data_IF_384659515398
#
_entry.id   IF_384659515398
#
_cell.length_a   1.000
_cell.length_b   1.000
_cell.length_c   1.000
_cell.angle_alpha   90.00
_cell.angle_beta   90.00
_cell.angle_gamma   90.00
#
_symmetry.space_group_name_H-M   'P 1'
#
loop_
_entity.id
_entity.type
_entity.pdbx_description
1 polymer ?
#
# COMPACT_ATOMS: atom_id res chain seq x y z
N UNK A 1 14.91 -7.57 8.07
CA UNK A 1 14.89 -8.09 6.78
C UNK A 1 16.14 -7.41 5.52
N UNK A 2 15.72 -6.36 5.75
CA UNK A 2 16.65 -5.32 4.61
C UNK A 2 18.17 -4.79 5.33
N UNK A 3 18.31 -4.57 6.66
CA UNK A 3 19.33 -4.08 6.99
C UNK A 3 20.91 -4.39 6.03
N UNK A 4 21.47 -5.38 5.79
CA UNK A 4 22.78 -5.59 4.87
C UNK A 4 22.45 -5.06 3.36
N UNK A 5 21.75 -4.49 2.94
CA UNK A 5 21.21 -3.88 1.85
C UNK A 5 21.93 -2.33 1.66
N UNK A 6 21.95 -2.10 2.43
CA UNK A 6 22.52 -0.47 2.99
C UNK A 6 23.65 -0.56 3.58
N UNK A 7 24.62 -1.55 3.22
CA UNK A 7 25.61 -2.02 3.96
C UNK A 7 26.55 -2.02 2.65
N UNK A 8 26.35 -1.95 1.53
CA UNK A 8 26.84 -2.29 0.36
C UNK A 8 27.53 -1.41 -0.63
N UNK A 9 28.72 -1.19 -0.40
CA UNK A 9 30.03 -0.23 -0.71
C UNK A 9 30.00 -0.21 -2.24
N UNK A 10 29.52 -1.34 -3.11
CA UNK A 10 29.93 -1.76 -4.37
C UNK A 10 28.43 -2.23 -4.86
N UNK A 11 28.33 -2.09 -6.34
CA UNK A 11 27.00 -2.45 -7.34
C UNK A 11 27.26 -3.76 -7.50
N UNK A 12 26.18 -4.76 -7.08
CA UNK A 12 26.21 -5.68 -7.45
C UNK A 12 26.20 -6.32 -8.88
N UNK A 13 26.75 -6.81 -10.02
CA UNK A 13 26.11 -6.78 -11.14
C UNK A 13 24.94 -7.49 -11.38
N UNK A 14 24.76 -9.14 -11.04
CA UNK A 14 23.60 -9.22 -10.86
C UNK A 14 22.93 -9.09 -9.67
N UNK A 15 22.10 -9.20 -9.36
CA UNK A 15 21.17 -9.10 -7.81
C UNK A 15 19.79 -9.98 -8.38
N UNK A 16 19.51 -10.86 -7.14
CA UNK A 16 18.13 -11.58 -6.85
C UNK A 16 17.25 -11.02 -5.94
N UNK A 17 16.31 -10.92 -6.03
CA UNK A 17 15.31 -10.81 -5.13
C UNK A 17 14.08 -11.36 -4.62
N UNK A 18 13.94 -11.86 -4.01
CA UNK A 18 13.29 -12.92 -3.15
C UNK A 18 11.72 -12.33 -2.70
N UNK A 19 10.68 -12.63 -3.19
CA UNK A 19 9.49 -11.80 -2.88
C UNK A 19 9.57 -10.12 -3.70
N UNK A 20 8.26 -10.25 -3.89
CA UNK A 20 7.58 -8.93 -4.69
C UNK A 20 7.10 -8.30 -3.51
N UNK A 21 6.99 -8.06 -2.16
CA UNK A 21 6.34 -7.02 -1.25
C UNK A 21 6.95 -5.44 -1.68
N UNK A 22 6.58 -4.95 -1.10
CA UNK A 22 7.61 -3.35 -1.17
C UNK A 22 8.45 -2.71 -0.84
N UNK A 23 9.05 -3.35 -0.01
CA UNK A 23 10.36 -3.30 -0.10
C UNK A 23 11.40 -3.94 -1.51
N UNK A 24 10.53 -5.16 -1.48
CA UNK A 24 11.27 -5.67 -2.65
C UNK A 24 11.46 -5.15 -3.98
N UNK A 25 9.87 -4.66 -4.09
CA UNK A 25 9.70 -3.87 -5.54
C UNK A 25 10.76 -2.59 -5.78
N UNK A 26 10.39 -1.75 -4.55
CA UNK A 26 11.21 -0.52 -4.61
C UNK A 26 12.92 -0.76 -4.48
N UNK A 27 13.73 -1.42 -3.25
CA UNK A 27 15.06 -2.03 -4.36
C UNK A 27 15.50 -2.49 -4.97
N UNK A 28 14.41 -3.55 -5.70
CA UNK A 28 14.67 -4.57 -7.33
C UNK A 28 14.72 -2.94 -8.67
N UNK A 29 13.63 -1.95 -8.27
CA UNK A 29 13.94 -0.96 -9.17
C UNK A 29 14.85 0.02 -9.00
N UNK A 30 15.36 0.22 -7.94
CA UNK A 30 16.41 1.43 -7.02
C UNK A 30 17.96 0.59 -8.36
N UNK A 31 18.23 -1.27 -7.93
CA UNK A 31 19.37 -1.91 -8.26
C UNK A 31 19.42 -1.66 -9.68
N UNK A 32 18.10 -2.22 -10.05
CA UNK A 32 17.85 -2.04 -11.87
C UNK A 32 18.11 -0.22 -12.13
N UNK A 33 18.12 0.80 -11.89
CA UNK A 33 18.04 1.76 -12.10
C UNK A 33 19.52 2.08 -12.14
N UNK A 34 20.07 1.93 -11.14
CA UNK A 34 21.75 1.49 -10.73
C UNK A 34 22.41 1.47 -11.85
N UNK A 35 21.98 0.26 -12.47
CA UNK A 35 22.66 -0.79 -13.50
C UNK A 35 22.92 -2.00 -13.09
N UNK A 36 22.35 -2.84 -11.85
CA UNK A 36 22.05 -3.88 -11.94
C UNK A 36 21.42 -5.19 -12.60
N UNK A 37 21.88 -6.16 -13.49
CA UNK A 37 20.90 -7.11 -14.01
C UNK A 37 19.96 -7.66 -12.52
N UNK A 38 18.96 -7.29 -12.41
CA UNK A 38 17.98 -7.78 -11.56
C UNK A 38 16.86 -8.96 -12.07
N UNK A 39 16.67 -9.67 -11.17
CA UNK A 39 15.76 -10.82 -11.16
C UNK A 39 15.25 -10.90 -10.00
N UNK A 40 13.44 -10.39 -9.93
CA UNK A 40 12.56 -10.70 -9.00
C UNK A 40 11.71 -11.64 -9.02
N UNK A 41 11.73 -12.48 -8.08
CA UNK A 41 11.17 -13.84 -7.74
C UNK A 41 10.05 -13.47 -6.85
N UNK A 42 8.47 -13.69 -7.14
CA UNK A 42 7.36 -14.27 -6.29
C UNK A 42 6.36 -15.38 -6.32
N UNK A 43 6.05 -15.91 -5.97
CA UNK A 43 5.20 -17.06 -5.25
C UNK A 43 3.49 -16.99 -5.88
N UNK A 44 3.64 -15.70 -6.02
CA UNK A 44 1.87 -15.24 -6.54
C UNK A 44 1.84 -14.49 -7.60
N UNK A 45 1.71 -12.99 -7.20
CA UNK A 45 2.05 -11.81 -8.09
C UNK A 45 2.95 -10.75 -7.07
N UNK A 46 3.22 -9.63 -8.09
CA UNK A 46 4.12 -8.60 -7.33
C UNK A 46 2.37 -7.69 -6.94
N UNK A 47 3.07 -6.97 -6.02
CA UNK A 47 2.20 -6.45 -4.42
C UNK A 47 1.38 -7.03 -4.50
N UNK A 48 1.44 -8.60 -3.68
CA UNK A 48 0.10 -9.85 -3.87
C UNK A 48 -0.53 -9.11 -2.41
N UNK A 49 -1.22 -7.92 -1.96
CA UNK A 49 -1.81 -7.41 -1.09
C UNK A 49 -2.62 -6.18 -1.48
N UNK A 50 -2.13 -5.50 -2.91
CA UNK A 50 -2.76 -4.60 -3.48
C UNK A 50 -4.08 -5.05 -4.00
N UNK A 51 -4.83 -3.96 -4.80
CA UNK A 51 -5.68 -4.46 -5.70
C UNK A 51 -4.95 -4.72 -7.45
N UNK A 52 -5.30 -5.62 -8.62
CA UNK A 52 -4.79 -6.10 -9.20
C UNK A 52 -4.11 -4.92 -10.02
N UNK A 53 -5.00 -4.20 -10.53
CA UNK A 53 -5.31 -3.01 -11.42
C UNK A 53 -3.92 -2.08 -11.21
N UNK A 54 -3.85 -2.04 -9.40
CA UNK A 54 -2.80 -1.19 -9.16
C UNK A 54 -1.08 -1.44 -9.16
N UNK A 55 -1.15 -2.99 -8.98
CA UNK A 55 -0.11 -3.84 -8.83
C UNK A 55 0.39 -3.86 -10.56
N UNK A 56 -0.23 -4.42 -11.73
CA UNK A 56 -0.05 -4.67 -12.81
C UNK A 56 0.96 -2.75 -13.22
N UNK A 57 0.54 -1.89 -12.90
CA UNK A 57 1.20 -0.37 -13.25
C UNK A 57 2.68 -0.87 -12.83
N UNK A 58 2.60 -0.95 -11.38
CA UNK A 58 3.72 -1.31 -10.79
C UNK A 58 4.75 -2.41 -11.52
N UNK A 59 3.94 -3.21 -11.98
CA UNK A 59 4.62 -4.36 -12.54
C UNK A 59 5.08 -4.51 -14.10
N UNK A 60 4.56 -3.42 -14.71
CA UNK A 60 5.16 -3.26 -16.06
C UNK A 60 6.35 -2.04 -15.74
N UNK A 61 6.10 -1.31 -14.81
CA UNK A 61 6.96 -0.21 -14.63
C UNK A 61 8.21 -0.69 -14.23
N UNK A 62 8.67 -1.44 -13.63
CA UNK A 62 9.46 -2.55 -12.58
C UNK A 62 10.45 -3.61 -14.00
N UNK A 63 9.33 -3.82 -15.43
CA UNK A 63 9.69 -4.08 -16.36
C UNK A 63 9.98 -3.44 -17.36
N UNK A 64 10.11 -1.99 -17.59
CA UNK A 64 10.29 -1.00 -17.93
C UNK A 64 11.88 -0.62 -17.51
N UNK A 65 12.42 -0.52 -16.59
CA UNK A 65 13.09 0.01 -15.60
C UNK A 65 14.43 -1.73 -15.73
N UNK A 66 13.91 -2.64 -16.72
CA UNK A 66 14.80 -3.53 -16.38
C UNK A 66 14.61 -4.45 -15.67
N UNK A 67 14.25 -4.75 -14.68
CA UNK A 67 13.58 -5.59 -14.11
C UNK A 67 13.28 -6.90 -14.42
N UNK A 68 13.80 -8.33 -14.30
CA UNK A 68 13.12 -9.29 -14.99
C UNK A 68 12.45 -10.32 -13.65
N UNK A 69 10.83 -9.89 -14.12
CA UNK A 69 10.15 -10.24 -12.79
C UNK A 69 9.32 -11.60 -13.43
N UNK A 70 9.66 -13.02 -12.33
CA UNK A 70 9.36 -14.13 -12.08
C UNK A 70 7.86 -14.59 -11.11
N UNK A 71 6.97 -14.92 -11.58
CA UNK A 71 5.76 -14.91 -10.29
C UNK A 71 5.53 -16.32 -10.89
N UNK A 72 5.26 -16.90 -9.46
CA UNK A 72 4.40 -18.52 -9.95
C UNK A 72 5.55 -19.64 -9.26
N UNK A 73 7.11 -18.81 -9.22
CA UNK A 73 7.99 -19.54 -8.78
C UNK A 73 8.45 -19.84 -7.27
N UNK A 74 8.57 -20.69 -7.01
CA UNK A 74 9.33 -21.04 -5.41
C UNK A 74 10.14 -21.28 -5.01
N UNK A 75 11.75 -20.50 -4.73
CA UNK A 75 12.68 -20.54 -4.60
C UNK A 75 13.26 -21.37 -3.39
N UNK A 76 13.56 -22.77 -4.46
CA UNK A 76 13.75 -24.04 -3.29
C UNK A 76 14.82 -24.16 -2.23
N UNK A 77 16.16 -23.71 -3.13
CA UNK A 77 17.27 -23.66 -2.96
C UNK A 77 18.65 -22.70 -3.13
N UNK A 78 19.29 -22.31 -2.22
CA UNK A 78 20.48 -21.23 -2.50
C UNK A 78 21.62 -21.79 -1.95
N UNK A 79 22.59 -21.46 -3.22
CA UNK A 79 23.96 -22.50 -2.89
C UNK A 79 25.29 -21.33 -3.12
N UNK A 80 26.09 -21.38 -2.18
CA UNK A 80 27.30 -20.69 -2.75
C UNK A 80 28.05 -21.51 -4.19
N UNK A 81 28.41 -20.08 -5.07
CA UNK A 81 29.17 -21.25 -6.00
C UNK A 81 30.59 -20.42 -5.72
N UNK A 82 31.54 -20.82 -6.94
CA UNK A 82 32.89 -20.00 -7.11
C UNK A 82 32.49 -18.54 -7.61
N UNK A 83 31.51 -17.92 -8.11
CA UNK A 83 31.18 -16.96 -8.89
C UNK A 83 30.29 -16.47 -8.58
N UNK A 84 29.86 -16.93 -7.19
CA UNK A 84 28.86 -16.07 -6.28
C UNK A 84 28.02 -16.95 -5.65
N UNK A 85 26.58 -16.56 -5.92
CA UNK A 85 25.59 -17.60 -5.33
C UNK A 85 24.97 -17.61 -6.47
N UNK A 86 23.95 -18.95 -6.61
CA UNK A 86 22.62 -19.44 -7.26
C UNK A 86 21.67 -19.54 -6.08
N UNK A 87 20.68 -19.06 -7.55
CA UNK A 87 18.91 -19.63 -6.84
C UNK A 87 18.68 -20.58 -7.96
N UNK A 88 18.39 -21.30 -7.03
CA UNK A 88 17.34 -22.64 -7.89
C UNK A 88 15.76 -22.58 -7.22
N UNK A 89 15.33 -21.98 -8.58
CA UNK A 89 13.85 -21.56 -8.23
C UNK A 89 12.95 -22.66 -9.61
N UNK A 90 11.55 -23.16 -8.88
CA UNK A 90 10.94 -23.69 -10.03
C UNK A 90 9.92 -23.20 -9.86
N UNK A 91 9.12 -22.92 -11.29
CA UNK A 91 7.78 -22.46 -11.69
C UNK A 91 7.36 -22.78 -13.27
N UNK A 92 5.88 -23.20 -12.41
CA UNK A 92 5.13 -24.19 -13.48
C UNK A 92 5.84 -25.97 -13.59
N UNK A 93 6.68 -26.21 -13.08
CA UNK A 93 6.86 -27.24 -12.91
C UNK A 93 8.42 -27.40 -13.34
N UNK A 94 9.19 -26.97 -14.13
CA UNK A 94 10.19 -26.52 -14.53
C UNK A 94 11.47 -26.17 -13.72
N UNK A 95 12.48 -26.54 -13.47
CA UNK A 95 13.54 -25.93 -12.32
C UNK A 95 14.67 -25.06 -13.28
N UNK A 96 14.77 -23.67 -12.60
CA UNK A 96 15.55 -23.08 -13.37
C UNK A 96 16.73 -22.65 -12.26
N UNK A 97 17.96 -22.69 -12.92
CA UNK A 97 18.96 -22.07 -11.89
C UNK A 97 20.13 -20.87 -12.40
N UNK A 98 19.70 -20.02 -11.72
CA UNK A 98 20.45 -18.75 -12.22
C UNK A 98 21.45 -18.14 -11.01
N UNK A 99 22.67 -17.82 -11.26
CA UNK A 99 23.63 -17.32 -10.55
C UNK A 99 23.82 -15.72 -10.60
N UNK A 100 24.46 -15.69 -9.60
CA UNK A 100 23.78 -13.74 -9.07
C UNK A 100 24.86 -13.60 -8.07
N UNK A 101 25.05 -12.35 -7.82
CA UNK A 101 26.50 -11.92 -7.17
C UNK A 101 25.99 -12.31 -5.61
N UNK A 102 24.55 -11.44 -5.60
CA UNK A 102 23.98 -10.81 -4.40
C UNK A 102 22.56 -11.56 -4.50
N UNK A 103 21.90 -11.33 -3.08
CA UNK A 103 20.37 -12.15 -2.82
C UNK A 103 19.93 -11.35 -1.98
N UNK A 104 19.29 -10.62 -2.52
CA UNK A 104 17.82 -9.75 -1.10
C UNK A 104 17.06 -10.88 -1.13
N UNK A 105 16.91 -10.77 0.58
CA UNK A 105 15.09 -11.75 0.62
C UNK A 105 14.76 -10.83 1.40
N UNK A 106 13.58 -10.24 0.31
CA UNK A 106 12.46 -9.69 1.04
C UNK A 106 10.80 -10.34 1.51
N UNK A 107 11.09 -11.53 1.92
CA UNK A 107 9.66 -12.36 2.62
C UNK A 107 9.14 -11.76 3.28
N UNK A 108 9.37 -10.94 4.14
CA UNK A 108 8.31 -10.50 5.51
C UNK A 108 9.01 -9.97 6.47
N UNK A 109 9.27 -9.67 7.51
CA UNK A 109 9.68 -9.06 8.71
C UNK A 109 8.73 -10.22 10.15
N UNK A 110 9.78 -10.53 10.84
CA UNK A 110 8.82 -11.52 12.26
C UNK A 110 9.03 -10.58 13.42
N UNK A 111 8.60 -10.45 14.43
CA UNK A 111 8.02 -10.05 15.78
C UNK A 111 9.35 -10.13 16.84
N UNK A 112 10.53 -9.12 17.22
CA UNK A 112 11.36 -9.58 17.65
C UNK A 112 10.66 -10.02 19.23
N UNK A 113 10.55 -11.09 20.10
CA UNK A 113 9.73 -11.52 20.97
C UNK A 113 10.67 -12.76 21.91
N UNK A 114 11.95 -12.56 21.03
CA UNK A 114 13.00 -13.68 21.72
C UNK A 114 13.37 -12.89 22.70
N UNK A 115 13.80 -13.15 24.19
CA UNK A 115 14.87 -13.22 25.32
C UNK A 115 14.02 -12.07 25.98
N UNK A 116 12.79 -11.56 25.77
CA UNK A 116 11.97 -10.59 26.28
C UNK A 116 11.56 -11.22 27.75
N UNK A 117 11.73 -12.64 28.23
CA UNK A 117 10.84 -12.61 29.14
C UNK A 117 9.37 -12.72 29.28
N UNK A 118 8.92 -13.14 28.26
CA UNK A 118 6.99 -12.67 28.02
C UNK A 118 6.23 -13.57 29.15
N UNK A 119 6.57 -15.07 28.57
CA UNK A 119 6.20 -16.09 29.72
C UNK A 119 6.08 -15.58 31.38
N UNK A 120 7.72 -15.21 31.87
CA UNK A 120 7.77 -14.75 32.94
C UNK A 120 7.03 -13.19 33.50
N UNK A 121 6.49 -12.71 32.19
CA UNK A 121 5.61 -11.55 32.45
C UNK A 121 3.94 -11.68 32.74
N UNK A 122 4.07 -12.92 32.12
CA UNK A 122 2.60 -13.43 32.14
C UNK A 122 1.96 -12.17 30.74
N UNK A 123 2.56 -12.33 29.68
CA UNK A 123 2.28 -11.62 28.14
C UNK A 123 1.92 -12.65 27.13
N UNK A 124 0.56 -13.15 27.04
CA UNK A 124 0.05 -13.88 25.60
C UNK A 124 1.23 -13.63 24.40
N UNK A 125 1.89 -14.39 23.65
CA UNK A 125 2.53 -14.00 22.65
C UNK A 125 2.52 -15.03 21.65
N UNK A 126 2.71 -14.82 20.31
CA UNK A 126 2.65 -15.34 19.17
C UNK A 126 3.74 -15.19 17.64
N UNK A 127 3.52 -16.38 16.75
CA UNK A 127 3.82 -15.79 15.54
C UNK A 127 3.99 -14.50 14.70
N UNK A 128 2.48 -14.07 15.26
CA UNK A 128 2.54 -12.61 14.39
C UNK A 128 3.00 -11.45 16.00
N UNK A 129 3.51 -12.32 16.92
CA UNK A 129 4.14 -10.71 18.07
C UNK A 129 3.12 -10.97 19.42
N UNK A 130 3.05 -9.66 20.19
CA UNK A 130 2.95 -9.75 21.06
C UNK A 130 1.16 -9.77 21.16
N UNK A 131 -0.04 -10.29 21.84
CA UNK A 131 -0.85 -10.22 21.70
C UNK A 131 -1.66 -9.37 22.77
N UNK A 132 -2.47 -8.23 22.19
CA UNK A 132 -2.53 -6.94 22.81
C UNK A 132 -4.56 -6.53 22.43
N UNK A 133 -5.03 -6.03 23.25
CA UNK A 133 -6.27 -5.46 23.17
C UNK A 133 -6.41 -4.41 22.07
N UNK A 134 -7.57 -4.22 21.90
CA UNK A 134 -7.92 -2.39 20.90
C UNK A 134 -7.52 -1.71 21.46
N UNK A 135 -7.03 -1.25 22.43
CA UNK A 135 -5.89 -0.03 23.52
C UNK A 135 -4.78 -0.57 23.82
N UNK A 136 -4.16 -1.33 22.95
CA UNK A 136 -3.01 -1.99 22.64
C UNK A 136 -1.99 -2.22 24.23
N UNK A 137 -3.28 -2.74 25.11
CA UNK A 137 -2.78 -3.76 26.51
C UNK A 137 -2.63 -4.79 25.91
N UNK A 138 -1.41 -5.42 26.58
CA UNK A 138 -1.21 -7.27 26.88
C UNK A 138 -1.94 -7.80 27.95
N UNK A 139 -1.64 -8.95 28.27
CA UNK A 139 -2.39 -9.74 28.93
C UNK A 139 -2.29 -9.73 30.53
N UNK A 140 -1.20 -9.16 30.71
CA UNK A 140 -0.43 -8.34 31.76
C UNK A 140 -1.10 -6.89 31.82
N UNK A 141 -1.82 -6.91 32.40
CA UNK A 141 -2.77 -5.27 32.75
C UNK A 141 -1.74 -4.63 32.97
N UNK A 142 -0.60 -4.17 33.25
CA UNK A 142 0.35 -2.79 33.68
C UNK A 142 1.21 -2.70 32.57
N UNK A 143 1.50 -3.79 31.31
CA UNK A 143 2.04 -3.64 30.06
C UNK A 143 1.52 -3.57 29.01
N UNK A 144 1.84 -2.44 27.99
CA UNK A 144 1.56 -2.18 26.68
C UNK A 144 2.15 -2.67 25.63
N UNK A 145 2.18 -2.92 24.69
CA UNK A 145 3.08 -3.08 23.34
C UNK A 145 2.61 -2.34 22.41
N UNK A 146 3.39 -2.12 21.62
CA UNK A 146 3.58 -0.74 20.11
C UNK A 146 4.02 -0.96 18.72
N UNK A 147 3.57 -0.82 17.68
CA UNK A 147 4.63 -0.93 16.65
C UNK A 147 4.44 -2.29 16.14
N UNK A 148 5.77 -2.97 15.50
CA UNK A 148 5.86 -4.05 14.40
C UNK A 148 5.25 -5.36 15.49
N UNK A 149 5.84 -5.39 16.61
CA UNK A 149 5.74 -6.52 17.46
C UNK A 149 4.05 -6.60 17.67
N UNK A 150 3.29 -5.47 17.71
CA UNK A 150 1.82 -6.01 17.93
C UNK A 150 0.82 -5.24 17.35
N UNK A 151 1.18 -4.53 16.03
CA UNK A 151 0.47 -4.55 14.69
C UNK A 151 0.64 -5.19 14.09
N UNK A 152 -0.50 -5.36 12.96
CA UNK A 152 -0.70 -5.88 11.64
C UNK A 152 -0.30 -5.18 10.95
N UNK A 153 -0.59 -3.45 10.54
CA UNK A 153 0.49 -2.71 9.75
C UNK A 153 1.65 -2.78 10.33
N UNK A 154 2.82 -3.29 9.80
CA UNK A 154 4.29 -2.74 10.07
C UNK A 154 5.01 -1.68 9.40
N UNK A 155 4.63 -0.42 9.59
CA UNK A 155 4.88 1.12 8.88
C UNK A 155 5.14 1.75 10.86
N UNK A 156 6.04 3.23 10.35
CA UNK A 156 7.06 3.54 11.02
C UNK A 156 5.60 4.76 11.26
N UNK A 157 5.05 5.54 10.67
CA UNK A 157 3.48 6.23 11.12
C UNK A 157 2.96 5.33 11.80
N UNK A 158 2.36 4.47 11.95
CA UNK A 158 1.09 3.24 12.84
C UNK A 158 1.90 3.04 14.23
N UNK A 159 3.36 3.17 13.72
CA UNK A 159 4.54 2.54 15.17
C UNK A 159 4.76 3.72 16.23
N UNK A 160 4.25 5.14 15.77
CA UNK A 160 4.09 6.46 16.21
C UNK A 160 2.97 6.56 16.78
N UNK A 161 1.77 6.48 15.86
CA UNK A 161 0.91 6.57 16.23
C UNK A 161 0.25 5.56 17.52
N UNK A 162 0.55 4.45 17.09
CA UNK A 162 0.51 3.24 18.43
C UNK A 162 0.82 4.01 19.71
N UNK A 163 2.52 4.24 19.52
CA UNK A 163 3.14 4.81 20.91
C UNK A 163 2.02 5.98 21.47
N UNK A 164 1.84 6.91 20.64
CA UNK A 164 0.72 8.16 21.19
C UNK A 164 -0.32 7.59 22.15
N UNK A 165 -0.79 6.60 21.29
CA UNK A 165 -2.29 5.67 21.97
C UNK A 165 -1.44 5.20 23.42
N UNK A 166 -0.73 4.52 23.24
CA UNK A 166 0.19 3.62 24.26
C UNK A 166 -0.06 4.57 25.24
N UNK A 167 0.64 5.86 25.39
CA UNK A 167 1.10 6.84 25.99
C UNK A 167 -0.16 7.57 26.65
N UNK A 168 -1.21 7.97 25.92
CA UNK A 168 -2.32 8.14 26.15
C UNK A 168 -3.72 7.33 27.22
N UNK A 169 -3.27 6.08 26.59
CA UNK A 169 -4.43 4.91 27.15
C UNK A 169 -3.54 4.16 28.92
N UNK A 170 -2.14 5.16 28.90
CA UNK A 170 -1.77 4.22 30.60
C UNK A 170 -1.34 5.06 31.11
N UNK A 171 -1.01 6.46 30.91
CA UNK A 171 -0.94 7.28 31.23
C UNK A 171 -2.12 8.78 32.14
N UNK A 172 -3.06 8.66 30.86
CA UNK A 172 -3.82 9.76 31.07
C UNK A 172 -5.03 9.24 31.03
N UNK A 173 -5.57 7.72 31.27
CA UNK A 173 -6.65 7.08 31.19
C UNK A 173 -7.66 7.09 29.81
N UNK A 174 -7.25 7.87 28.64
CA UNK A 174 -7.65 7.72 27.86
C UNK A 174 -8.16 6.44 27.63
N UNK A 175 -8.80 5.93 25.95
CA UNK A 175 -9.75 5.14 26.12
C UNK A 175 -9.66 4.73 24.22
N UNK A 176 -8.30 5.54 23.75
CA UNK A 176 -7.86 5.07 22.51
C UNK A 176 -7.86 4.16 21.83
N UNK A 177 -8.58 3.84 20.65
CA UNK A 177 -8.07 2.41 19.67
C UNK A 177 -7.66 2.32 18.86
N UNK A 178 -7.19 1.45 18.34
CA UNK A 178 -6.33 0.81 17.24
C UNK A 178 -7.10 1.28 16.14
N UNK A 179 -8.21 0.30 16.03
CA UNK A 179 -9.43 0.25 15.51
C UNK A 179 -10.14 1.25 14.34
N UNK A 180 -9.60 2.36 15.32
CA UNK A 180 -10.39 3.88 15.06
C UNK A 180 -9.22 4.62 14.06
N UNK A 181 -7.99 3.89 14.16
CA UNK A 181 -6.75 4.61 13.48
C UNK A 181 -7.38 4.45 11.54
N UNK A 182 -6.73 5.53 11.10
CA UNK A 182 -6.70 5.44 9.22
C UNK A 182 -5.18 6.00 9.85
N UNK A 183 -4.64 4.31 8.49
CA UNK A 183 -3.13 4.07 8.54
C UNK A 183 -3.19 4.15 6.60
N UNK A 184 -2.77 5.20 6.57
CA UNK A 184 -1.75 4.69 4.83
C UNK A 184 -1.02 4.05 4.90
N UNK A 185 -0.66 4.01 3.67
CA UNK A 185 0.74 3.52 3.40
C UNK A 185 1.31 3.86 2.26
N UNK A 186 2.22 3.42 2.10
CA UNK A 186 2.81 4.22 -0.27
C UNK A 186 4.06 2.62 -0.34
N UNK A 187 4.28 2.29 -1.54
CA UNK A 187 5.25 2.01 -2.03
C UNK A 187 5.75 2.83 -2.81
N UNK A 188 7.39 2.77 -2.47
CA UNK A 188 7.75 3.86 -3.15
C UNK A 188 8.67 3.49 -4.46
N UNK A 189 7.65 2.35 -5.20
CA UNK A 189 8.35 2.43 -6.74
C UNK A 189 8.14 3.78 -7.80
N UNK A 190 8.60 3.58 -8.79
CA UNK A 190 8.04 4.95 -9.46
C UNK A 190 7.17 4.36 -10.71
N UNK A 191 6.21 4.58 -10.91
CA UNK A 191 4.85 5.88 -10.21
C UNK A 191 4.75 5.01 -8.48
N UNK A 192 4.62 5.79 -7.84
CA UNK A 192 4.42 4.99 -6.22
C UNK A 192 2.90 4.74 -6.50
N UNK A 193 2.79 3.65 -5.33
CA UNK A 193 1.58 2.88 -4.93
C UNK A 193 1.31 3.28 -3.61
N UNK A 194 -0.08 4.31 -3.33
CA UNK A 194 -0.51 4.62 -2.11
C UNK A 194 -1.76 4.36 -2.20
N UNK A 195 -2.37 3.59 -0.76
CA UNK A 195 -3.24 2.87 -0.11
C UNK A 195 -3.68 3.45 1.20
N UNK A 196 -4.72 3.81 1.83
CA UNK A 196 -5.64 3.63 2.63
C UNK A 196 -6.79 3.39 2.63
N UNK A 197 -7.47 2.39 3.54
CA UNK A 197 -8.44 1.93 3.86
C UNK A 197 -8.20 0.57 2.91
N UNK A 198 -9.67 0.23 2.44
CA UNK A 198 -10.12 -1.62 1.96
C UNK A 198 -9.88 -1.72 0.78
N UNK A 199 -9.07 -2.32 -0.08
CA UNK A 199 -8.84 -2.88 -1.33
C UNK A 199 -10.71 -3.18 -1.63
N UNK A 200 -10.16 -3.10 -3.29
CA UNK A 200 -11.95 -3.80 -3.82
C UNK A 200 -11.84 -5.16 -3.23
N UNK A 201 -10.72 -6.42 -3.14
CA UNK A 201 -10.56 -7.61 -2.88
C UNK A 201 -10.83 -7.62 -1.77
N UNK A 202 -10.71 -6.68 -0.77
CA UNK A 202 -10.69 -6.89 0.89
C UNK A 202 -12.05 -6.40 1.25
N UNK A 203 -12.63 -5.82 0.09
CA UNK A 203 -14.28 -5.03 0.49
C UNK A 203 -15.10 -6.22 -0.05
N UNK A 204 -15.20 -7.27 -1.37
CA UNK A 204 -15.54 -8.44 -1.63
C UNK A 204 -15.47 -9.62 -0.29
N UNK A 205 -14.32 -9.79 -0.05
CA UNK A 205 -14.20 -10.77 0.70
C UNK A 205 -14.72 -11.06 2.20
N UNK A 206 -14.96 -8.78 2.55
CA UNK A 206 -15.98 -9.12 3.67
C UNK A 206 -17.75 -8.76 3.52
N UNK A 207 -17.72 -9.38 1.96
CA UNK A 207 -18.95 -9.44 1.59
C UNK A 207 -19.76 -7.91 2.04
N UNK A 208 -18.97 -6.17 1.56
CA UNK A 208 -19.52 -5.30 1.83
C UNK A 208 -19.41 -4.98 0.24
N UNK A 209 -20.65 -4.37 0.22
CA UNK A 209 -21.10 -3.67 -0.98
C UNK A 209 -20.77 -2.19 -1.65
N UNK A 210 -20.06 -1.95 -2.34
CA UNK A 210 -19.44 -0.74 -2.72
C UNK A 210 -19.56 -0.44 -4.15
N UNK A 211 -19.43 0.96 -4.61
CA UNK A 211 -19.50 2.11 -5.58
C UNK A 211 -17.82 2.09 -5.71
N UNK A 212 -17.04 1.90 -7.10
CA UNK A 212 -15.58 2.35 -7.82
C UNK A 212 -15.78 3.67 -8.03
N UNK A 213 -15.16 4.85 -8.02
CA UNK A 213 -14.63 5.77 -8.55
C UNK A 213 -13.29 6.15 -9.24
N UNK A 214 -12.69 5.88 -10.42
CA UNK A 214 -11.85 6.38 -11.22
C UNK A 214 -11.46 7.12 -12.18
N UNK A 215 -10.16 7.72 -11.96
CA UNK A 215 -9.75 8.53 -12.85
C UNK A 215 -8.19 8.27 -13.30
N UNK A 216 -8.37 7.94 -14.63
CA UNK A 216 -6.84 7.94 -15.01
C UNK A 216 -6.31 8.77 -15.13
N UNK A 217 -4.93 8.89 -15.16
CA UNK A 217 -3.87 10.23 -14.70
C UNK A 217 -3.74 10.71 -16.58
N UNK A 218 -3.60 9.61 -17.55
CA UNK A 218 -3.78 10.47 -18.40
C UNK A 218 -4.89 11.02 -19.33
N UNK A 219 -5.84 11.49 -18.05
CA UNK A 219 -6.77 12.78 -18.65
C UNK A 219 -6.35 13.49 -17.65
N UNK A 220 -5.24 13.77 -16.75
CA UNK A 220 -4.85 14.76 -15.96
C UNK A 220 -3.73 15.82 -16.27
N UNK A 221 -4.67 16.86 -16.50
CA UNK A 221 -3.78 17.89 -17.80
C UNK A 221 -2.37 17.86 -17.00
N UNK A 222 -1.84 17.77 -15.55
CA UNK A 222 -0.42 18.26 -15.16
C UNK A 222 0.04 16.96 -15.53
N UNK A 223 -0.39 15.72 -15.20
CA UNK A 223 0.20 14.33 -15.45
C UNK A 223 0.50 14.31 -17.16
N UNK A 224 -0.02 14.97 -17.90
CA UNK A 224 0.47 14.63 -19.15
C UNK A 224 1.27 15.69 -19.22
N UNK A 225 1.22 16.77 -18.82
CA UNK A 225 2.49 18.10 -18.97
C UNK A 225 3.47 17.63 -18.73
N UNK A 226 3.93 16.76 -17.35
CA UNK A 226 5.04 16.15 -16.96
C UNK A 226 5.69 14.72 -17.64
N UNK A 227 4.47 14.06 -18.74
CA UNK A 227 4.63 12.84 -19.35
C UNK A 227 4.74 11.69 -17.66
N UNK A 228 4.14 12.03 -17.32
CA UNK A 228 3.41 11.04 -16.61
C UNK A 228 2.79 10.60 -16.81
N UNK A 229 1.68 9.98 -16.95
CA UNK A 229 0.15 9.56 -17.32
C UNK A 229 -0.11 8.44 -16.64
N UNK A 230 1.07 7.50 -16.32
CA UNK A 230 0.95 5.85 -16.08
C UNK A 230 0.26 6.32 -14.82
N UNK A 231 -1.54 5.46 -14.55
CA UNK A 231 -1.55 5.16 -13.35
C UNK A 231 -2.77 5.95 -12.84
N UNK A 232 -3.44 6.22 -12.12
CA UNK A 232 -4.65 6.54 -11.48
C UNK A 232 -5.22 6.75 -10.22
N UNK A 233 -5.97 7.51 -9.96
CA UNK A 233 -6.62 7.57 -8.95
C UNK A 233 -7.92 6.68 -8.46
N UNK A 234 -8.00 5.68 -7.61
CA UNK A 234 -9.00 5.04 -7.00
C UNK A 234 -9.88 5.31 -6.04
N UNK A 235 -11.04 5.40 -5.64
CA UNK A 235 -11.99 5.62 -4.35
C UNK A 235 -12.52 4.61 -4.53
N UNK A 236 -12.75 3.81 -3.30
CA UNK A 236 -14.27 3.23 -2.75
C UNK A 236 -15.06 4.06 -1.76
N UNK A 237 -16.49 3.88 -2.38
CA UNK A 237 -17.40 4.19 -1.46
C UNK A 237 -18.42 3.07 -1.25
N UNK A 238 -18.95 3.12 -0.08
CA UNK A 238 -20.26 2.37 0.61
C UNK A 238 -21.46 2.11 -0.37
N UNK A 239 -21.73 1.66 -0.71
CA UNK A 239 -23.16 1.59 -2.50
C UNK A 239 -24.24 2.09 -1.44
N UNK A 240 -24.20 3.26 -2.29
CA UNK A 240 -25.55 4.40 -2.10
C UNK A 240 -24.89 5.52 -1.14
N UNK A 241 -23.87 5.81 -0.67
CA UNK A 241 -23.57 6.30 0.18
C UNK A 241 -22.29 7.10 -0.06
N UNK A 242 -21.90 8.15 0.42
CA UNK A 242 -20.30 8.87 0.25
C UNK A 242 -19.69 8.53 1.16
N UNK A 243 -20.06 7.90 1.56
CA UNK A 243 -18.89 7.63 2.71
C UNK A 243 -17.75 6.72 1.97
N UNK A 244 -16.61 7.32 2.30
CA UNK A 244 -15.06 6.59 1.98
C UNK A 244 -14.66 5.46 2.69
N UNK A 245 -14.34 4.16 1.74
CA UNK A 245 -14.32 3.22 2.59
C UNK A 245 -12.71 2.60 2.20
N UNK A 246 -12.52 3.28 1.30
CA UNK A 246 -10.82 3.45 0.76
C UNK A 246 -10.33 3.80 -0.49
N UNK A 247 -9.32 3.88 -0.76
CA UNK A 247 -8.50 4.30 -1.79
C UNK A 247 -7.05 4.23 -2.22
N UNK A 248 -6.85 3.92 -3.50
CA UNK A 248 -5.30 3.57 -4.28
C UNK A 248 -5.12 4.58 -5.11
N UNK A 249 -4.05 5.26 -4.91
CA UNK A 249 -3.44 5.89 -5.97
C UNK A 249 -2.21 5.87 -6.53
N UNK A 250 -2.30 5.27 -8.02
CA UNK A 250 -0.82 4.77 -8.84
C UNK A 250 -0.55 6.42 -9.74
N UNK A 251 0.62 6.73 -8.66
CA UNK A 251 1.20 8.00 -9.52
C UNK A 251 2.63 8.55 -9.02
N UNK A 252 3.22 9.01 -9.37
CA UNK A 252 4.38 9.95 -8.99
C UNK A 252 3.83 10.90 -8.01
N UNK A 253 4.53 10.87 -6.47
CA UNK A 253 3.88 11.19 -5.05
C UNK A 253 2.83 10.88 -5.01
N UNK A 254 2.20 9.98 -4.65
CA UNK A 254 0.58 8.96 -4.32
C UNK A 254 1.00 9.26 -2.50
N UNK A 255 1.86 8.54 -2.78
CA UNK A 255 2.34 8.81 -1.09
C UNK A 255 1.88 10.43 -0.20
N UNK A 256 1.93 11.20 -0.82
CA UNK A 256 1.89 12.96 -0.57
C UNK A 256 0.13 12.82 -0.80
N UNK A 257 -0.61 12.44 -2.12
CA UNK A 257 -1.60 12.69 -2.44
C UNK A 257 -2.50 11.80 -1.37
N UNK A 258 -2.04 10.62 -0.95
CA UNK A 258 -3.24 10.09 -0.56
C UNK A 258 -3.40 9.88 1.43
N UNK A 259 -2.55 11.39 1.16
CA UNK A 259 -2.81 12.38 2.50
C UNK A 259 -4.23 12.99 2.79
N UNK A 260 -4.65 13.68 1.80
CA UNK A 260 -6.04 14.23 1.84
C UNK A 260 -7.13 13.09 1.85
N UNK A 261 -7.10 12.14 1.23
CA UNK A 261 -8.14 10.65 1.22
C UNK A 261 -8.23 10.35 2.96
N UNK A 262 -6.96 10.15 3.46
CA UNK A 262 -6.61 9.66 4.89
C UNK A 262 -7.54 10.87 5.43
N UNK A 263 -7.10 12.45 5.72
CA UNK A 263 -7.69 13.01 6.47
C UNK A 263 -9.45 13.29 6.49
N UNK A 264 -9.88 12.79 5.11
CA UNK A 264 -11.19 13.12 4.66
C UNK A 264 -12.09 11.57 5.13
N UNK A 265 -11.06 10.46 5.49
CA UNK A 265 -11.43 9.14 5.89
C UNK A 265 -11.88 9.64 7.60
N UNK A 266 -10.94 9.83 7.85
CA UNK A 266 -10.39 10.07 9.38
C UNK A 266 -11.07 11.53 10.08
N UNK A 267 -12.22 12.15 9.30
CA UNK A 267 -12.88 13.13 9.64
C UNK A 267 -14.47 13.14 9.30
N UNK A 268 -14.99 12.11 9.00
CA UNK A 268 -15.85 11.27 7.81
C UNK A 268 -16.58 11.92 6.78
N UNK A 269 -15.40 12.98 6.45
CA UNK A 269 -15.94 13.68 5.39
C UNK A 269 -15.92 12.77 3.82
N UNK A 270 -17.45 12.43 3.63
CA UNK A 270 -17.53 12.13 2.33
C UNK A 270 -16.85 12.31 0.68
N UNK A 271 -17.34 11.53 -0.36
CA UNK A 271 -16.60 12.03 -1.81
C UNK A 271 -16.99 13.21 -2.10
N UNK A 272 -18.32 13.49 -1.91
CA UNK A 272 -19.28 14.77 -2.40
C UNK A 272 -18.48 15.83 -1.54
N UNK A 273 -17.85 15.65 -0.45
CA UNK A 273 -17.36 16.40 0.52
C UNK A 273 -15.92 16.93 -0.36
N UNK A 274 -15.21 15.97 -0.95
CA UNK A 274 -13.77 15.86 -1.60
C UNK A 274 -14.38 16.92 -2.94
N UNK A 275 -15.31 16.52 -3.49
CA UNK A 275 -15.70 17.04 -5.23
C UNK A 275 -16.16 18.42 -4.50
N UNK A 276 -16.15 19.12 -3.42
CA UNK A 276 -16.69 20.27 -3.61
C UNK A 276 -15.34 21.43 -3.10
N UNK A 277 -14.40 20.65 -2.22
CA UNK A 277 -13.48 21.72 -2.68
C UNK A 277 -12.52 22.13 -3.60
N UNK A 278 -12.78 23.08 -3.90
CA UNK A 278 -11.75 24.05 -5.04
C UNK A 278 -10.11 23.33 -4.82
N UNK A 279 -9.50 22.71 -5.78
CA UNK A 279 -8.26 22.05 -5.62
C UNK A 279 -7.15 23.16 -6.36
N UNK A 280 -6.17 23.78 -6.49
CA UNK A 280 -5.36 24.52 -7.17
C UNK A 280 -4.73 23.22 -8.83
N UNK A 281 -5.19 24.37 -9.83
CA UNK A 281 -5.14 24.00 -11.16
C UNK A 281 -3.63 24.64 -11.81
N UNK A 282 -2.72 23.71 -12.90
CA UNK A 282 -2.78 22.25 -12.67
C UNK A 282 -2.14 21.65 -11.57
N UNK A 283 -2.92 20.79 -10.64
CA UNK A 283 -2.09 19.81 -10.12
C UNK A 283 -2.79 18.32 -10.43
N UNK A 284 -1.91 17.37 -9.99
CA UNK A 284 -2.03 15.74 -9.84
C UNK A 284 -3.15 15.13 -8.69
N UNK A 285 -3.17 16.29 -7.93
CA UNK A 285 -4.20 15.80 -6.75
C UNK A 285 -5.68 16.68 -7.10
N UNK A 286 -5.63 17.26 -7.98
CA UNK A 286 -7.06 17.38 -8.98
C UNK A 286 -8.01 16.56 -9.27
N UNK A 287 -6.55 14.87 -9.47
CA UNK A 287 -7.61 13.76 -9.87
C UNK A 287 -8.54 12.79 -9.05
N UNK A 288 -8.04 13.51 -7.69
CA UNK A 288 -9.10 13.17 -5.95
C UNK A 288 -10.12 13.97 -6.50
N UNK A 289 -10.07 15.51 -6.84
CA UNK A 289 -11.36 16.07 -6.87
C UNK A 289 -11.99 15.59 -8.08
N UNK A 290 -11.56 15.33 -9.31
CA UNK A 290 -12.51 14.75 -10.34
C UNK A 290 -12.80 13.55 -10.44
N UNK A 291 -12.32 12.62 -9.11
CA UNK A 291 -12.78 11.05 -8.32
C UNK A 291 -14.33 11.63 -7.95
N UNK A 292 -14.12 12.73 -7.18
CA UNK A 292 -14.95 12.90 -6.24
C UNK A 292 -16.66 13.74 -7.46
N UNK A 293 -15.93 14.06 -8.84
CA UNK A 293 -17.05 14.36 -9.75
C UNK A 293 -17.51 13.86 -10.69
N UNK A 294 -16.99 12.64 -10.09
CA UNK A 294 -17.58 11.20 -10.81
C UNK A 294 -19.09 10.57 -9.96
N UNK A 295 -18.78 10.89 -8.73
CA UNK A 295 -19.55 10.33 -7.89
C UNK A 295 -20.37 11.75 -7.74
N UNK A 296 -20.80 12.86 -7.74
CA UNK A 296 -21.60 13.72 -7.86
C UNK A 296 -22.73 13.76 -9.28
N UNK A 297 -22.15 13.06 -10.41
CA UNK A 297 -22.65 12.33 -11.54
C UNK A 297 -23.69 12.08 -11.26
N UNK A 298 -23.41 10.67 -10.68
CA UNK A 298 -24.22 9.85 -10.10
C UNK A 298 -25.86 10.41 -9.80
N UNK A 299 -25.49 11.65 -8.46
CA UNK A 299 -26.65 11.92 -8.28
C UNK A 299 -27.98 12.99 -9.00
N UNK A 300 -26.83 13.16 -10.49
CA UNK A 300 -28.14 13.70 -11.40
C UNK A 300 -28.99 12.69 -12.16
N UNK A 301 -29.49 12.07 -11.35
CA UNK A 301 -30.58 11.01 -12.03
C UNK A 301 -31.40 11.38 -12.68
N UNK A 302 -31.97 10.74 -13.93
CA UNK A 302 -32.99 11.09 -14.83
C UNK A 302 -34.45 12.07 -14.57
N UNK A 303 -34.63 12.05 -13.35
CA UNK A 303 -36.22 12.68 -12.88
C UNK A 303 -35.24 13.93 -12.24
N UNK A 304 -34.33 13.93 -11.92
CA UNK A 304 -33.33 15.33 -10.80
C UNK A 304 -33.17 16.04 -12.27
N UNK A 305 -32.71 15.59 -13.49
CA UNK A 305 -31.96 16.36 -14.57
C UNK A 305 -33.31 16.66 -15.08
N UNK A 306 -34.64 15.63 -15.41
CA UNK A 306 -35.99 16.86 -15.95
C UNK A 306 -36.32 17.55 -15.28
N UNK A 307 -36.45 17.41 -14.18
CA UNK A 307 -36.98 18.72 -12.93
C UNK A 307 -36.04 20.16 -13.34
N UNK A 308 -34.77 19.60 -13.38
CA UNK A 308 -33.77 21.08 -14.01
C UNK A 308 -34.03 21.46 -15.40
N UNK A 309 -33.97 20.49 -16.60
CA UNK A 309 -34.33 21.29 -17.91
C UNK A 309 -35.76 21.58 -17.73
N UNK A 310 -36.72 20.97 -17.18
CA UNK A 310 -38.19 22.37 -16.79
C UNK A 310 -37.79 23.45 -16.38
N UNK A 311 -37.40 23.01 -14.78
CA UNK A 311 -37.06 24.58 -14.39
C UNK A 311 -36.21 26.09 -15.18
N UNK A 312 -35.12 24.92 -16.13
CA UNK A 312 -34.86 25.76 -16.98
C UNK A 312 -35.39 26.55 -18.31
N UNK A 313 -36.24 25.63 -18.90
CA UNK A 313 -37.41 25.68 -19.60
C UNK A 313 -38.55 26.46 -19.19
N UNK A 314 -38.44 26.65 -18.07
CA UNK A 314 -39.27 27.89 -17.42
C UNK A 314 -39.06 29.40 -17.41
N UNK A 315 -37.41 29.35 -17.37
CA UNK A 315 -36.69 30.64 -16.79
C UNK A 315 -36.19 31.61 -18.69
N UNK A 316 -36.81 30.37 -19.56
CA UNK A 316 -36.70 31.11 -21.20
C UNK A 316 -38.26 31.71 -21.55
#
# INVERSE_FOLDING_TARGET
TNLSVFDLTDLPRRMAFIGAGPIGCELAQAFARFGSEVTLYERTRVLPREDEDAAEVVERSLRRDGVSIVCGADVGKVEATPAGKAIVAVCGGEESRVEVDEIFVGTGRAPNVDGLGLDAAGIEHGPDGVRVNDRLRTTNKRVYAAGDIALKHKFTHAADAAARLVIRNALFFGRGKVSSLIIPWSTYTDPELARVGMSEAEAKAAGIEFDVYRRELKDVDRAIADGEEEGFVKVLTRKGSDKIMGAAIVSSHAGDMISEVTLAMDKGIGLGGIASVIHPYPTRAEAIRQVGDLYMRTKLTPRVKGMFEWFLGMRR
#
